data_IF_674387575914
#
_entry.id   IF_674387575914
#
_cell.length_a   1.000
_cell.length_b   1.000
_cell.length_c   1.000
_cell.angle_alpha   90.00
_cell.angle_beta   90.00
_cell.angle_gamma   90.00
#
_symmetry.space_group_name_H-M   'P 1'
#
loop_
_entity.id
_entity.type
_entity.pdbx_description
1 polymer ?
#
# COMPACT_ATOMS: atom_id res chain seq x y z
N UNK A 1 0.95 -7.75 -19.10
CA UNK A 1 1.95 -7.42 -18.10
C UNK A 1 0.14 -7.10 -17.38
N UNK A 2 -0.31 -7.77 -16.61
CA UNK A 2 -1.74 -7.16 -15.78
C UNK A 2 -0.74 -6.26 -14.52
N UNK A 3 -0.86 -5.21 -14.39
CA UNK A 3 -0.65 -4.12 -13.96
C UNK A 3 -1.91 -4.43 -12.68
N UNK A 4 -1.74 -4.78 -11.13
CA UNK A 4 -2.61 -5.47 -10.06
C UNK A 4 -2.38 -4.05 -9.05
N UNK A 5 -4.18 -3.10 -9.46
CA UNK A 5 -4.36 -2.11 -8.17
C UNK A 5 -4.84 -2.51 -7.44
N UNK A 6 -4.16 -2.02 -6.43
CA UNK A 6 -5.09 -2.06 -4.87
C UNK A 6 -5.71 -0.63 -4.46
N UNK A 7 -6.82 -0.62 -4.63
CA UNK A 7 -7.55 0.87 -4.26
C UNK A 7 -7.69 0.91 -2.34
N UNK A 8 -7.17 1.50 -1.76
CA UNK A 8 -7.00 1.54 -0.34
C UNK A 8 -7.65 2.28 0.38
N UNK A 9 -8.58 3.37 -0.59
CA UNK A 9 -9.90 3.91 -0.21
C UNK A 9 -9.70 5.48 1.44
N UNK A 10 -8.32 5.58 1.33
CA UNK A 10 -7.59 6.31 2.04
C UNK A 10 -8.79 7.54 2.29
N UNK A 11 -9.88 7.63 3.44
CA UNK A 11 -10.62 8.87 3.58
C UNK A 11 -10.18 9.98 4.49
N UNK A 12 -9.13 9.89 5.12
CA UNK A 12 -8.47 10.98 5.77
C UNK A 12 -6.64 11.67 5.54
N UNK A 13 -5.70 12.34 5.89
CA UNK A 13 -4.63 12.25 6.06
C UNK A 13 -4.20 12.20 6.55
N UNK A 14 -4.30 11.48 8.13
CA UNK A 14 -3.94 10.54 8.46
C UNK A 14 -3.75 9.35 8.07
N UNK A 15 -4.53 9.07 7.73
CA UNK A 15 -3.98 7.81 6.56
C UNK A 15 -3.20 7.68 5.55
N UNK A 16 -3.17 8.75 4.75
CA UNK A 16 -2.32 8.95 3.51
C UNK A 16 -0.98 9.25 4.50
N UNK A 17 -0.73 9.67 5.23
CA UNK A 17 0.77 9.82 6.62
C UNK A 17 1.24 8.19 7.30
N UNK A 18 0.21 7.45 7.52
CA UNK A 18 0.21 5.98 7.61
C UNK A 18 0.97 5.56 6.35
N UNK A 19 -0.04 5.35 5.59
CA UNK A 19 0.54 4.90 4.29
C UNK A 19 1.98 5.23 3.83
N UNK A 20 2.40 6.13 3.76
CA UNK A 20 4.01 6.51 3.91
C UNK A 20 4.95 5.55 4.72
N UNK A 21 4.60 5.70 5.82
CA UNK A 21 5.41 5.04 6.85
C UNK A 21 5.13 3.54 6.47
N UNK A 22 3.79 2.99 6.65
CA UNK A 22 3.17 1.57 5.90
C UNK A 22 4.26 0.87 4.72
N UNK A 23 4.48 1.69 3.79
CA UNK A 23 5.41 1.13 2.73
C UNK A 23 6.60 1.14 2.79
N UNK A 24 6.84 2.13 3.54
CA UNK A 24 8.58 2.26 4.07
C UNK A 24 9.03 1.20 4.65
N UNK A 25 8.23 0.66 5.98
CA UNK A 25 8.59 -0.22 6.55
C UNK A 25 8.26 -1.54 5.89
N UNK A 26 7.26 -1.63 5.06
CA UNK A 26 6.83 -3.03 4.10
C UNK A 26 7.88 -2.69 3.00
N UNK A 27 8.66 -2.17 3.13
CA UNK A 27 9.87 -2.74 1.58
C UNK A 27 10.63 -2.57 2.34
N UNK A 28 10.79 -1.95 3.50
CA UNK A 28 12.01 -2.59 4.60
C UNK A 28 12.47 -3.99 4.77
N UNK A 29 11.22 -4.37 5.49
CA UNK A 29 10.95 -5.84 6.05
C UNK A 29 11.41 -6.46 4.58
N UNK A 30 10.19 -6.47 3.74
CA UNK A 30 10.43 -7.55 2.64
C UNK A 30 12.16 -7.56 2.13
N UNK A 31 12.91 -6.25 1.65
CA UNK A 31 14.25 -6.06 1.62
C UNK A 31 15.07 -7.07 2.47
N UNK A 32 14.69 -6.95 3.71
CA UNK A 32 15.34 -7.79 4.75
C UNK A 32 15.62 -9.52 4.60
N UNK A 33 13.81 -9.63 4.51
CA UNK A 33 13.76 -11.42 4.21
C UNK A 33 14.54 -11.86 2.59
N UNK A 34 13.90 -11.38 1.50
CA UNK A 34 15.06 -11.53 0.44
C UNK A 34 15.54 -10.52 -0.42
N UNK A 35 16.64 -10.80 -0.41
CA UNK A 35 17.55 -9.16 -1.81
C UNK A 35 17.28 -9.92 -3.07
N UNK A 36 16.70 -11.05 -3.71
CA UNK A 36 16.96 -11.02 -5.18
C UNK A 36 15.12 -10.95 -5.67
N UNK A 37 14.09 -11.40 -4.77
CA UNK A 37 12.80 -11.00 -4.92
C UNK A 37 11.97 -9.44 -4.19
N UNK A 38 12.45 -7.98 -5.08
CA UNK A 38 11.99 -6.92 -4.09
C UNK A 38 10.64 -7.14 -5.24
N UNK A 39 9.38 -6.40 -3.96
CA UNK A 39 8.03 -5.79 -5.06
C UNK A 39 8.21 -4.68 -5.48
N UNK A 40 8.27 -4.49 -6.93
CA UNK A 40 7.92 -4.02 -8.44
C UNK A 40 6.67 -3.43 -7.84
N UNK A 41 6.56 -2.10 -7.55
CA UNK A 41 5.68 -1.44 -6.87
C UNK A 41 5.49 0.29 -7.41
N UNK A 42 4.34 0.81 -7.42
CA UNK A 42 3.94 2.64 -7.89
C UNK A 42 2.94 2.70 -6.92
N UNK A 43 3.14 4.13 -6.47
CA UNK A 43 1.59 4.57 -5.58
C UNK A 43 1.28 5.77 -6.34
N UNK A 44 0.12 5.88 -7.13
CA UNK A 44 -0.53 6.74 -7.69
C UNK A 44 -1.45 7.77 -6.96
N UNK A 45 -2.00 8.63 -7.10
CA UNK A 45 -2.80 9.74 -6.91
C UNK A 45 -4.04 9.40 -8.01
N UNK A 46 -4.86 9.31 -7.18
CA UNK A 46 -5.58 8.79 -8.29
C UNK A 46 -7.34 10.18 -8.07
N UNK A 47 -8.07 10.57 -9.05
CA UNK A 47 -9.41 10.95 -8.73
C UNK A 47 -10.66 10.64 -8.59
N UNK A 48 -11.38 10.13 -7.96
CA UNK A 48 -12.63 9.72 -8.11
C UNK A 48 -13.54 11.12 -8.52
N UNK A 49 -14.87 10.88 -9.50
CA UNK A 49 -15.70 11.68 -9.93
C UNK A 49 -16.22 12.52 -9.23
N UNK A 50 -16.39 11.90 -7.81
CA UNK A 50 -16.69 12.61 -6.71
C UNK A 50 -15.91 13.71 -5.80
N UNK A 51 -14.41 13.99 -7.08
CA UNK A 51 -13.59 14.96 -6.69
C UNK A 51 -12.97 14.49 -5.25
N UNK A 52 -12.84 13.36 -4.83
CA UNK A 52 -12.12 12.81 -4.10
C UNK A 52 -10.56 12.47 -4.37
N UNK A 53 -9.39 12.77 -3.57
CA UNK A 53 -8.38 12.38 -3.90
C UNK A 53 -8.43 10.96 -3.37
N UNK A 54 -7.67 10.03 -3.95
CA UNK A 54 -7.55 8.45 -3.08
C UNK A 54 -6.07 7.96 -4.05
N UNK A 55 -5.37 7.46 -2.99
CA UNK A 55 -4.01 6.79 -3.36
C UNK A 55 -4.46 5.24 -3.79
N UNK A 56 -3.87 4.79 -5.04
CA UNK A 56 -3.80 3.46 -5.26
C UNK A 56 -2.29 2.94 -5.16
N UNK A 57 -2.21 1.54 -4.70
CA UNK A 57 -0.69 1.03 -4.67
C UNK A 57 -1.11 0.29 -6.10
N UNK A 58 -0.10 0.16 -6.82
CA UNK A 58 0.25 -0.70 -7.89
C UNK A 58 0.87 -1.96 -7.88
N UNK A 59 0.80 -2.63 -7.89
CA UNK A 59 1.99 -3.68 -7.66
C UNK A 59 1.43 -4.71 -9.78
N UNK A 60 2.71 -5.42 -9.69
CA UNK A 60 3.07 -6.49 -10.91
C UNK A 60 3.19 -7.84 -10.52
N UNK A 61 2.78 -8.31 -9.34
CA UNK A 61 2.68 -9.55 -9.17
C UNK A 61 1.76 -9.50 -8.11
N UNK A 62 1.03 -10.67 -7.99
CA UNK A 62 -0.21 -10.64 -7.04
C UNK A 62 0.41 -11.05 -5.96
N UNK A 63 1.24 -12.36 -5.36
CA UNK A 63 2.20 -12.33 -4.36
C UNK A 63 2.44 -11.04 -3.38
N UNK A 64 3.22 -9.78 -3.94
CA UNK A 64 2.96 -8.61 -3.71
C UNK A 64 2.04 -8.04 -3.19
N UNK A 65 0.69 -7.80 -4.06
CA UNK A 65 -0.18 -6.65 -3.61
C UNK A 65 -0.83 -7.81 -2.88
N UNK A 66 -1.15 -9.05 -2.53
CA UNK A 66 -1.53 -9.72 -1.20
C UNK A 66 -1.04 -9.61 -0.37
N UNK A 67 -0.06 -9.58 -0.15
CA UNK A 67 1.16 -9.55 0.80
C UNK A 67 0.91 -8.20 1.60
N UNK A 68 1.30 -7.09 0.33
CA UNK A 68 0.99 -5.74 1.00
C UNK A 68 -0.28 -5.23 1.74
N UNK A 69 -1.40 -5.97 1.05
CA UNK A 69 -2.74 -6.25 1.54
C UNK A 69 -3.16 -6.31 2.69
N UNK A 70 -2.30 -7.78 3.17
CA UNK A 70 -2.39 -8.02 4.43
C UNK A 70 -1.79 -7.74 5.40
N UNK A 71 -0.46 -7.02 5.45
CA UNK A 71 -0.14 -5.84 6.13
C UNK A 71 -0.60 -4.32 6.88
N UNK A 72 -1.00 -4.08 5.37
CA UNK A 72 -1.74 -2.95 5.49
C UNK A 72 -3.27 -2.61 6.51
N UNK A 73 -3.80 -3.90 6.59
CA UNK A 73 -5.39 -4.44 7.29
C UNK A 73 -4.39 -4.04 8.90
N UNK A 74 -3.01 -4.95 8.94
CA UNK A 74 -2.57 -5.49 10.16
C UNK A 74 -2.55 -3.95 10.71
N UNK A 75 -1.53 -3.31 10.02
CA UNK A 75 -1.01 -1.56 10.77
C UNK A 75 -2.34 -0.67 10.77
N UNK A 76 -3.33 -0.62 10.12
CA UNK A 76 -4.69 0.29 10.43
C UNK A 76 -5.13 -0.40 11.74
N UNK A 77 -5.62 -1.84 11.60
CA UNK A 77 -5.99 -2.02 12.95
C UNK A 77 -5.02 -1.74 14.34
N UNK A 78 -3.45 -1.84 14.68
CA UNK A 78 -2.92 -1.44 15.17
C UNK A 78 -2.94 0.55 15.90
N UNK A 79 -3.00 0.98 14.52
CA UNK A 79 -3.04 2.84 14.16
C UNK A 79 -4.46 2.56 15.08
N UNK A 80 -5.84 2.34 14.35
CA UNK A 80 -7.00 2.47 15.44
C UNK A 80 -6.67 2.34 16.79
N UNK A 81 -6.33 1.54 17.36
CA UNK A 81 -6.22 1.05 19.08
C UNK A 81 -5.44 1.97 19.35
N UNK A 82 -4.61 2.37 19.27
CA UNK A 82 -3.73 3.42 19.69
C UNK A 82 -4.48 4.52 20.33
#
# INVERSE_FOLDING_TARGET
MNDIVLDLDLGSPEEDALLSIVLDSFITEQLSHDLDEAPQMMVRTAFRPSGQMCKEVVFQSRKWADAFKSYWEVQKMQANAA
#
